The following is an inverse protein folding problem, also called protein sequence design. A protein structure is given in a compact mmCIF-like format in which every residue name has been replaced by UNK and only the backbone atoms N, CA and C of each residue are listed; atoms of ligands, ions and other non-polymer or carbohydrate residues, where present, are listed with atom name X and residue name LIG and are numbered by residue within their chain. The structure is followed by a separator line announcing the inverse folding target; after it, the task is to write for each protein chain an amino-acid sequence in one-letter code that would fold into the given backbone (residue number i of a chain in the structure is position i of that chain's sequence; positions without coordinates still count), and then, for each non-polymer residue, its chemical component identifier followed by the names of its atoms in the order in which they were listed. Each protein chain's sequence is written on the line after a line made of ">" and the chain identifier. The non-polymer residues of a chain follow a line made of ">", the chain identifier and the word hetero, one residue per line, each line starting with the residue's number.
data_IF_555991834466
#
_entry.id   IF_555991834466
#
_cell.length_a   1.000
_cell.length_b   1.000
_cell.length_c   1.000
_cell.angle_alpha   90.00
_cell.angle_beta   90.00
_cell.angle_gamma   90.00
#
_symmetry.space_group_name_H-M   'P 1'
#
loop_
_entity.id
_entity.type
_entity.pdbx_description
1 polymer ?
#
# COMPACT_ATOMS: atom_id res chain seq x y z
N UNK A 1 21.45 -0.41 39.74
CA UNK A 1 21.91 -1.78 38.84
C UNK A 1 23.38 -1.94 38.89
N UNK A 2 23.66 -3.40 39.45
CA UNK A 2 25.06 -3.71 39.11
C UNK A 2 25.03 -4.16 37.37
N UNK A 3 26.70 -4.56 37.38
CA UNK A 3 26.93 -5.37 36.45
C UNK A 3 26.42 -6.62 36.22
N UNK A 4 26.50 -6.93 37.34
CA UNK A 4 26.06 -8.84 37.65
C UNK A 4 24.37 -8.55 37.36
N UNK A 5 24.11 -7.39 37.95
CA UNK A 5 22.12 -7.88 37.80
C UNK A 5 21.73 -7.33 36.20
N UNK A 6 22.75 -6.98 35.23
CA UNK A 6 22.58 -7.47 34.11
C UNK A 6 22.92 -8.34 33.51
N UNK A 7 23.65 -9.12 34.26
CA UNK A 7 24.46 -10.84 33.79
C UNK A 7 23.40 -11.71 34.03
N UNK A 8 22.71 -11.71 34.88
CA UNK A 8 21.39 -12.62 35.74
C UNK A 8 20.62 -12.31 35.40
N UNK A 9 20.01 -11.21 34.38
CA UNK A 9 18.21 -11.15 34.06
C UNK A 9 17.54 -11.35 33.03
N UNK A 10 17.06 -11.04 32.50
CA UNK A 10 16.14 -11.33 31.20
C UNK A 10 17.17 -11.29 30.13
N UNK A 11 17.94 -10.45 30.18
CA UNK A 11 19.40 -10.45 29.14
C UNK A 11 19.68 -11.96 28.89
N UNK A 12 19.77 -13.15 29.84
CA UNK A 12 20.13 -14.27 29.66
C UNK A 12 19.56 -15.05 28.55
N UNK A 13 18.06 -14.60 28.42
CA UNK A 13 17.65 -14.92 27.28
C UNK A 13 17.48 -14.30 25.90
N UNK A 14 18.34 -13.40 25.95
CA UNK A 14 18.71 -12.74 24.26
C UNK A 14 19.52 -12.77 23.54
N UNK A 15 20.03 -12.85 22.37
CA UNK A 15 20.70 -12.80 21.78
C UNK A 15 22.02 -12.73 21.98
N UNK A 16 22.55 -11.79 23.06
CA UNK A 16 23.73 -11.29 23.92
C UNK A 16 24.40 -12.09 24.55
N UNK A 17 24.16 -13.40 24.84
CA UNK A 17 24.66 -14.60 25.87
C UNK A 17 25.56 -16.09 25.07
N UNK A 18 25.35 -15.54 23.61
CA UNK A 18 26.19 -16.34 22.77
C UNK A 18 27.69 -15.58 22.47
N UNK A 19 28.57 -16.42 22.01
CA UNK A 19 30.04 -16.26 21.52
C UNK A 19 29.67 -14.98 20.32
N UNK A 20 28.68 -14.27 20.63
CA UNK A 20 28.45 -13.30 19.32
C UNK A 20 29.69 -12.35 19.50
N UNK A 21 30.31 -12.19 18.31
CA UNK A 21 30.62 -10.74 18.57
C UNK A 21 30.17 -9.26 17.85
N UNK A 22 30.57 -8.21 18.62
CA UNK A 22 29.92 -7.23 18.06
C UNK A 22 29.61 -6.99 16.74
N UNK A 23 30.93 -7.59 15.81
CA UNK A 23 30.65 -7.61 14.33
C UNK A 23 29.45 -8.31 13.93
N UNK A 24 29.60 -9.64 14.49
CA UNK A 24 28.43 -10.69 13.69
C UNK A 24 27.38 -10.07 14.60
N UNK A 25 26.65 -9.45 15.62
CA UNK A 25 25.76 -8.98 16.33
C UNK A 25 25.08 -7.37 14.72
N UNK A 26 26.37 -6.85 14.65
CA UNK A 26 26.11 -5.36 13.77
C UNK A 26 25.51 -6.33 12.39
N UNK A 27 26.20 -7.41 11.95
CA UNK A 27 25.66 -7.95 10.31
C UNK A 27 24.58 -8.56 10.48
N UNK A 28 23.89 -8.86 11.55
CA UNK A 28 22.62 -9.54 11.94
C UNK A 28 21.86 -8.38 11.81
N UNK A 29 22.03 -7.59 12.71
CA UNK A 29 21.06 -6.11 12.84
C UNK A 29 20.96 -5.98 11.02
N UNK A 30 21.97 -5.86 10.43
CA UNK A 30 22.11 -5.51 9.31
C UNK A 30 21.31 -6.48 8.04
N UNK A 31 21.47 -7.35 8.13
CA UNK A 31 20.81 -8.41 7.80
C UNK A 31 19.29 -8.63 8.05
N UNK A 32 19.04 -8.28 9.25
CA UNK A 32 17.11 -8.31 9.50
C UNK A 32 16.92 -7.07 9.30
N UNK A 33 17.47 -5.93 9.31
CA UNK A 33 16.72 -4.21 8.73
C UNK A 33 16.78 -5.01 7.13
N UNK A 34 17.71 -5.29 6.85
CA UNK A 34 18.28 -5.42 4.96
C UNK A 34 17.62 -6.46 4.28
N UNK A 35 16.76 -7.73 5.25
CA UNK A 35 16.93 -9.20 4.96
C UNK A 35 15.19 -8.91 3.66
N UNK A 36 14.47 -7.87 3.82
CA UNK A 36 13.59 -8.08 3.23
C UNK A 36 14.06 -7.02 1.80
N UNK A 37 14.74 -6.59 1.43
CA UNK A 37 15.87 -6.16 0.15
C UNK A 37 16.80 -7.37 -0.41
N UNK A 38 17.33 -8.31 0.50
CA UNK A 38 18.08 -9.42 -0.10
C UNK A 38 17.32 -10.45 -0.57
N UNK A 39 15.99 -10.72 -0.30
CA UNK A 39 14.80 -11.02 -0.88
C UNK A 39 14.31 -11.02 -2.24
N UNK A 40 14.82 -9.91 -2.48
CA UNK A 40 13.56 -8.67 -3.43
C UNK A 40 14.65 -9.03 -4.83
N UNK A 41 15.80 -9.33 -4.61
CA UNK A 41 16.62 -9.55 -6.03
C UNK A 41 15.76 -10.36 -6.81
N UNK A 42 14.91 -11.60 -6.56
CA UNK A 42 14.04 -12.62 -7.43
C UNK A 42 12.69 -11.55 -8.32
N UNK A 43 12.86 -10.55 -7.78
CA UNK A 43 11.36 -9.58 -8.10
C UNK A 43 11.90 -8.70 -9.73
N UNK A 44 12.85 -8.71 -9.92
CA UNK A 44 13.88 -8.15 -10.71
C UNK A 44 12.87 -8.02 -12.17
N UNK A 45 12.78 -8.78 -12.34
CA UNK A 45 11.95 -9.86 -13.43
C UNK A 45 10.70 -9.46 -13.85
N UNK A 46 9.75 -8.60 -12.99
CA UNK A 46 8.42 -8.84 -13.14
C UNK A 46 7.99 -7.30 -13.48
N UNK A 47 9.25 -6.79 -13.48
CA UNK A 47 8.82 -4.77 -14.07
C UNK A 47 9.39 -4.77 -15.37
N UNK A 48 8.51 -5.48 -16.13
CA UNK A 48 8.65 -4.84 -17.50
C UNK A 48 7.87 -3.46 -17.71
N UNK A 49 8.59 -2.62 -18.15
CA UNK A 49 8.29 -1.28 -17.95
C UNK A 49 7.58 -0.99 -19.35
N UNK A 50 6.33 -0.28 -19.71
CA UNK A 50 5.57 -0.17 -20.65
C UNK A 50 6.47 0.59 -21.51
N UNK A 51 6.37 0.61 -23.40
CA UNK A 51 7.06 1.78 -24.26
C UNK A 51 6.65 3.28 -23.29
N UNK A 52 7.80 3.69 -23.35
CA UNK A 52 7.44 4.85 -23.44
C UNK A 52 7.96 5.57 -21.65
N UNK A 53 7.61 4.52 -20.97
CA UNK A 53 8.36 4.84 -19.67
C UNK A 53 10.08 4.18 -19.15
N UNK A 54 10.63 5.50 -18.34
CA UNK A 54 11.74 4.81 -17.92
C UNK A 54 11.62 4.51 -16.78
N UNK A 55 12.66 2.99 -16.55
CA UNK A 55 12.89 2.58 -15.38
C UNK A 55 14.01 3.22 -14.55
N UNK A 56 13.39 3.72 -13.42
CA UNK A 56 14.54 3.95 -12.41
C UNK A 56 14.38 3.05 -11.08
N UNK A 57 16.07 3.12 -10.56
CA UNK A 57 16.38 1.83 -9.57
C UNK A 57 15.55 2.76 -8.35
N UNK A 58 15.53 4.09 -7.93
CA UNK A 58 14.40 4.36 -6.61
C UNK A 58 13.09 3.88 -6.87
N UNK A 59 12.59 3.96 -8.18
CA UNK A 59 10.94 3.55 -8.23
C UNK A 59 11.36 2.35 -7.84
N UNK A 60 11.86 1.41 -8.35
CA UNK A 60 12.12 -0.15 -8.46
C UNK A 60 12.37 -0.54 -6.77
N UNK A 61 12.88 0.44 -5.72
CA UNK A 61 13.12 0.33 -4.66
C UNK A 61 11.43 0.41 -3.76
N UNK A 62 11.35 1.60 -3.84
CA UNK A 62 10.38 2.08 -3.41
C UNK A 62 8.46 0.75 -4.10
N UNK A 63 8.62 0.37 -4.91
CA UNK A 63 7.88 -0.70 -5.06
C UNK A 63 8.22 -1.77 -4.78
N UNK A 64 8.71 -2.25 -4.32
CA UNK A 64 9.60 -3.70 -3.70
C UNK A 64 9.13 -3.36 -2.15
N UNK A 65 9.34 -2.18 -1.37
CA UNK A 65 9.28 -1.82 -0.10
C UNK A 65 7.83 -1.55 -0.08
N UNK A 66 7.35 -1.11 -0.72
CA UNK A 66 5.79 -0.57 -0.75
C UNK A 66 4.85 -1.99 -0.83
N UNK A 67 5.19 -2.84 -1.89
CA UNK A 67 4.44 -4.09 -1.62
C UNK A 67 4.69 -4.46 -0.57
N UNK A 68 5.80 -4.83 0.10
CA UNK A 68 5.79 -5.66 1.18
C UNK A 68 4.95 -5.27 2.65
N UNK A 69 5.51 -3.52 2.50
CA UNK A 69 4.50 -3.19 4.00
C UNK A 69 2.81 -3.20 3.80
N UNK A 70 3.01 -3.23 1.98
CA UNK A 70 1.13 -3.59 1.96
C UNK A 70 0.76 -5.13 2.32
N UNK A 71 1.51 -6.26 1.92
CA UNK A 71 0.95 -7.61 2.40
C UNK A 71 1.15 -7.78 3.86
N UNK A 72 1.83 -6.77 4.74
CA UNK A 72 2.30 -7.39 6.00
C UNK A 72 0.96 -6.23 6.73
N UNK A 73 1.06 -5.23 6.69
CA UNK A 73 -0.01 -4.19 7.14
C UNK A 73 -1.30 -3.90 7.03
N UNK A 74 -1.76 -4.78 5.93
CA UNK A 74 -3.51 -4.30 4.86
C UNK A 74 -3.09 -2.71 4.12
N UNK A 75 -2.03 -1.87 4.74
CA UNK A 75 -1.81 -0.56 3.64
C UNK A 75 -0.98 0.18 4.24
N UNK A 76 -0.56 1.13 3.53
CA UNK A 76 0.69 1.98 3.60
C UNK A 76 0.39 3.34 2.84
N UNK A 77 1.44 4.22 3.65
CA UNK A 77 1.53 5.61 2.73
C UNK A 77 2.59 5.81 2.06
N UNK A 78 2.50 5.89 0.36
CA UNK A 78 2.90 6.43 -0.80
C UNK A 78 3.30 7.57 -0.55
N UNK A 79 4.02 7.93 0.43
CA UNK A 79 4.64 9.66 0.37
C UNK A 79 5.56 9.70 0.21
N UNK A 80 5.42 10.74 -0.72
CA UNK A 80 7.13 11.41 -1.73
C UNK A 80 6.64 12.80 -1.96
N UNK A 81 7.93 13.16 -2.64
CA UNK A 81 8.06 14.52 -3.18
C UNK A 81 7.28 14.78 -4.62
N UNK A 82 6.56 15.76 -5.00
CA UNK A 82 6.37 16.20 -6.47
C UNK A 82 6.66 15.95 -7.67
N UNK A 83 7.05 15.04 -8.32
CA UNK A 83 7.39 14.90 -9.54
C UNK A 83 8.11 13.32 -9.59
N UNK A 84 8.58 12.81 -8.42
CA UNK A 84 8.98 11.25 -8.45
C UNK A 84 7.98 10.09 -9.02
N UNK A 85 7.03 10.65 -9.58
CA UNK A 85 5.98 9.70 -10.59
C UNK A 85 5.49 8.40 -9.36
N UNK A 86 4.57 9.04 -8.63
CA UNK A 86 4.29 8.17 -7.14
C UNK A 86 2.92 7.54 -8.23
N UNK A 87 2.16 7.88 -9.17
CA UNK A 87 1.29 7.08 -9.82
C UNK A 87 1.68 5.98 -10.40
N UNK A 88 3.08 6.05 -11.10
CA UNK A 88 3.91 4.89 -11.38
C UNK A 88 3.98 4.14 -10.66
N UNK A 89 4.89 4.37 -9.63
CA UNK A 89 5.56 3.72 -8.45
C UNK A 89 4.07 2.74 -8.10
N UNK A 90 2.58 3.41 -7.62
CA UNK A 90 1.14 2.89 -7.12
C UNK A 90 0.58 1.82 -8.32
N UNK A 91 1.36 2.17 -9.33
CA UNK A 91 0.56 1.24 -10.06
C UNK A 91 1.12 0.18 -11.03
N UNK A 92 2.79 0.19 -10.92
CA UNK A 92 3.98 -1.52 -10.81
C UNK A 92 2.90 -1.86 -9.74
N UNK A 93 3.02 -1.28 -8.43
CA UNK A 93 2.53 -2.11 -6.88
C UNK A 93 1.22 -2.89 -7.89
N UNK A 94 0.45 -2.34 -8.31
CA UNK A 94 -1.28 -2.76 -8.38
C UNK A 94 -0.82 -3.75 -9.19
N UNK A 95 0.52 -3.77 -10.45
CA UNK A 95 0.55 -4.79 -11.43
C UNK A 95 1.35 -5.67 -10.59
N UNK A 96 1.80 -6.23 -9.62
CA UNK A 96 2.48 -7.05 -8.93
C UNK A 96 1.40 -7.60 -7.95
N UNK A 97 0.97 -6.39 -7.66
CA UNK A 97 -0.66 -7.35 -7.01
C UNK A 97 -1.64 -8.61 -7.92
N UNK A 98 -1.49 -7.86 -8.70
CA UNK A 98 -2.41 -8.61 -9.95
C UNK A 98 -1.93 -10.41 -10.17
N UNK A 99 -0.42 -9.83 -10.56
CA UNK A 99 0.32 -11.00 -11.17
C UNK A 99 0.38 -11.98 -9.80
N UNK A 100 0.14 -11.64 -8.31
CA UNK A 100 0.66 -12.43 -7.23
C UNK A 100 -0.94 -13.45 -7.11
N UNK A 101 -1.77 -12.52 -7.27
CA UNK A 101 -3.47 -13.07 -7.03
C UNK A 101 -4.14 -13.50 -8.30
N UNK A 102 -3.52 -13.11 -9.27
CA UNK A 102 -3.98 -13.32 -10.71
C UNK A 102 -4.91 -12.43 -11.10
N UNK A 103 -4.90 -11.71 -12.36
CA UNK A 103 -5.52 -10.42 -12.93
C UNK A 103 -6.87 -10.71 -12.74
N UNK A 104 -7.84 -12.02 -13.12
CA UNK A 104 -9.20 -11.82 -13.89
C UNK A 104 -9.61 -12.23 -12.07
N UNK A 105 -8.91 -12.40 -11.22
CA UNK A 105 -9.39 -12.38 -9.38
C UNK A 105 -9.48 -11.76 -8.58
N UNK A 106 -8.52 -10.07 -9.27
CA UNK A 106 -8.31 -8.82 -8.65
C UNK A 106 -8.94 -7.85 -9.36
N UNK A 107 -9.61 -6.90 -8.75
CA UNK A 107 -10.48 -5.88 -8.77
C UNK A 107 -9.82 -4.78 -7.93
N UNK A 108 -9.06 -4.03 -8.66
CA UNK A 108 -8.91 -2.52 -8.04
C UNK A 108 -9.94 -1.16 -8.07
N UNK A 109 -10.02 -0.26 -7.08
CA UNK A 109 -10.19 0.90 -6.73
C UNK A 109 -8.88 2.17 -6.78
N UNK A 110 -9.59 3.10 -7.95
CA UNK A 110 -8.91 4.14 -7.87
C UNK A 110 -9.58 5.40 -7.55
N UNK A 111 -9.06 6.12 -6.45
CA UNK A 111 -9.91 7.26 -5.70
C UNK A 111 -8.70 8.40 -6.03
N UNK A 112 -9.37 9.17 -6.85
CA UNK A 112 -8.55 10.63 -7.51
C UNK A 112 -9.06 11.80 -7.43
N UNK A 113 -8.58 12.62 -7.23
CA UNK A 113 -9.02 14.20 -8.00
C UNK A 113 -8.94 14.22 -9.03
N UNK A 114 -10.66 15.01 -9.44
CA UNK A 114 -10.95 15.13 -11.04
C UNK A 114 -9.65 15.66 -12.48
N UNK A 115 -8.58 16.84 -11.55
CA UNK A 115 -7.63 17.15 -12.11
C UNK A 115 -6.47 16.06 -12.77
N UNK A 116 -6.40 15.05 -12.30
CA UNK A 116 -5.42 13.78 -12.54
C UNK A 116 -5.90 12.56 -13.40
N UNK A 117 -7.41 12.79 -13.65
CA UNK A 117 -7.96 12.03 -14.25
C UNK A 117 -7.46 11.05 -15.44
N UNK A 118 -7.19 11.81 -16.08
CA UNK A 118 -6.33 11.33 -17.66
C UNK A 118 -5.29 10.95 -16.96
N UNK A 119 -4.39 11.19 -15.79
CA UNK A 119 -3.01 10.59 -15.83
C UNK A 119 -3.12 9.28 -15.23
N UNK A 120 -4.09 8.97 -14.31
CA UNK A 120 -4.23 7.77 -13.55
C UNK A 120 -4.98 6.28 -15.02
N UNK A 121 -5.73 7.42 -15.55
CA UNK A 121 -6.52 6.14 -16.59
C UNK A 121 -5.52 5.84 -17.38
N UNK A 122 -4.53 6.64 -18.00
CA UNK A 122 -3.69 6.61 -19.04
C UNK A 122 -2.35 5.58 -18.79
N UNK A 123 -1.93 5.76 -17.34
CA UNK A 123 -0.81 4.84 -16.81
C UNK A 123 -1.41 3.42 -16.57
N UNK A 124 -2.76 3.83 -15.79
CA UNK A 124 -3.15 1.96 -16.02
C UNK A 124 -3.53 1.27 -17.27
N UNK A 125 -4.09 1.89 -18.06
CA UNK A 125 -3.81 1.26 -19.84
C UNK A 125 -2.90 0.99 -19.93
N UNK A 126 -1.76 1.45 -20.10
CA UNK A 126 0.00 1.30 -20.51
C UNK A 126 0.43 0.07 -19.81
N UNK A 127 -0.22 0.51 -18.73
CA UNK A 127 0.16 -0.68 -17.69
C UNK A 127 -0.57 -2.35 -18.27
N UNK A 128 -1.78 -2.62 -18.59
CA UNK A 128 -2.49 -3.46 -19.05
C UNK A 128 -3.32 -3.37 -17.87
N UNK A 129 -3.55 -2.80 -16.68
CA UNK A 129 -4.44 -2.82 -15.82
C UNK A 129 -5.97 -2.23 -15.89
N UNK A 130 -6.04 -1.75 -16.90
CA UNK A 130 -7.41 -0.95 -17.17
C UNK A 130 -9.01 -1.74 -16.90
N UNK A 131 -8.99 -3.12 -17.52
CA UNK A 131 -9.63 -4.23 -17.49
C UNK A 131 -10.00 -4.69 -16.10
N UNK A 132 -9.46 -4.29 -15.31
CA UNK A 132 -9.28 -4.80 -14.03
C UNK A 132 -9.44 -3.51 -12.30
N UNK A 133 -9.60 -2.64 -13.28
CA UNK A 133 -9.72 -1.29 -12.59
C UNK A 133 -11.16 -0.21 -12.67
N UNK A 134 -11.30 0.41 -11.75
CA UNK A 134 -12.51 1.51 -11.45
C UNK A 134 -11.80 2.39 -10.89
N UNK A 135 -12.14 3.54 -11.86
CA UNK A 135 -12.08 4.61 -11.54
C UNK A 135 -12.81 5.88 -11.13
N UNK A 136 -13.04 6.43 -9.73
CA UNK A 136 -13.53 7.37 -9.08
C UNK A 136 -13.23 8.80 -8.48
N UNK A 137 -13.84 9.79 -8.46
CA UNK A 137 -13.25 10.97 -8.46
C UNK A 137 -13.57 10.81 -6.65
N UNK A 138 -12.97 11.87 -6.22
CA UNK A 138 -12.77 11.52 -4.48
C UNK A 138 -14.37 12.38 -4.11
N UNK A 139 -14.89 13.24 -4.99
CA UNK A 139 -16.25 13.57 -4.41
C UNK A 139 -17.67 12.64 -4.88
N UNK A 140 -17.36 11.40 -5.36
CA UNK A 140 -18.70 10.67 -5.57
C UNK A 140 -18.63 9.12 -5.51
N UNK A 141 -18.06 8.46 -3.84
CA UNK A 141 -17.82 8.04 -3.64
C UNK A 141 -19.10 6.66 -3.59
N UNK A 142 -20.08 7.84 -3.09
CA UNK A 142 -21.79 7.17 -2.93
C UNK A 142 -21.79 6.15 -4.03
N UNK A 143 -21.06 6.20 -5.26
CA UNK A 143 -21.56 5.75 -6.14
C UNK A 143 -21.03 3.98 -5.97
N UNK A 144 -20.01 3.99 -5.79
CA UNK A 144 -19.62 2.77 -5.36
C UNK A 144 -19.88 1.69 -4.19
N UNK A 145 -21.04 2.76 -3.31
CA UNK A 145 -21.76 2.19 -2.15
C UNK A 145 -23.06 1.84 -2.08
N UNK A 146 -23.41 2.57 -3.59
CA UNK A 146 -24.82 2.11 -4.28
C UNK A 146 -24.68 0.75 -5.22
N UNK A 147 -25.31 -0.26 -4.45
CA UNK A 147 -26.01 -1.93 -5.33
C UNK A 147 -26.73 -1.82 -6.25
N UNK A 148 -27.07 -0.37 -6.77
CA UNK A 148 -27.79 -0.34 -7.98
C UNK A 148 -27.21 0.54 -9.28
N UNK A 149 -25.81 1.14 -8.77
CA UNK A 149 -24.93 1.92 -9.81
C UNK A 149 -24.40 0.62 -10.27
N UNK A 150 -24.09 -0.21 -11.28
CA UNK A 150 -23.36 -0.96 -11.96
C UNK A 150 -22.51 -0.54 -13.02
N UNK A 151 -21.88 0.83 -12.75
CA UNK A 151 -20.73 1.41 -13.26
C UNK A 151 -19.34 0.77 -12.75
N UNK A 152 -19.91 0.38 -10.78
CA UNK A 152 -18.74 0.12 -10.35
C UNK A 152 -19.17 -1.60 -9.98
N UNK A 153 -18.41 -2.48 -9.08
CA UNK A 153 -18.17 -3.12 -8.49
C UNK A 153 -19.01 -3.03 -7.21
N UNK A 154 -19.52 -4.08 -6.64
CA UNK A 154 -19.86 -4.07 -4.70
C UNK A 154 -18.77 -3.50 -4.53
N UNK A 155 -18.84 -2.55 -3.13
CA UNK A 155 -17.31 -2.52 -2.85
C UNK A 155 -16.75 -3.53 -1.85
N UNK A 156 -17.61 -4.28 -1.46
CA UNK A 156 -17.03 -5.67 -1.11
C UNK A 156 -16.36 -6.45 -1.94
N UNK A 157 -16.24 -5.99 -3.10
CA UNK A 157 -15.78 -6.97 -4.47
C UNK A 157 -14.43 -6.66 -4.30
N UNK A 158 -13.78 -5.30 -4.46
CA UNK A 158 -12.35 -4.73 -4.02
C UNK A 158 -11.51 -6.13 -3.57
N UNK A 159 -10.15 -5.72 -4.32
CA UNK A 159 -9.25 -6.36 -3.34
C UNK A 159 -8.40 -5.20 -3.19
N UNK A 160 -8.03 -3.96 -3.87
CA UNK A 160 -6.90 -3.18 -3.64
C UNK A 160 -7.24 -1.35 -4.06
N UNK A 161 -7.43 -1.09 -3.17
CA UNK A 161 -7.80 0.59 -3.42
C UNK A 161 -7.01 1.13 -2.91
N UNK A 162 -6.91 1.95 -4.23
CA UNK A 162 -5.49 3.81 -4.46
C UNK A 162 -6.23 4.76 -3.75
N UNK A 163 -5.95 5.49 -3.18
CA UNK A 163 -6.17 6.77 -2.34
C UNK A 163 -5.33 8.02 -3.11
N UNK A 164 -5.66 8.77 -4.13
CA UNK A 164 -4.43 9.94 -4.36
C UNK A 164 -4.80 10.88 -4.01
N UNK A 165 -3.89 12.11 -3.57
CA UNK A 165 -4.43 12.91 -2.63
C UNK A 165 -4.97 12.77 -1.11
N UNK A 166 -4.68 11.33 -0.65
CA UNK A 166 -5.12 10.94 0.71
C UNK A 166 -5.17 12.38 1.63
N UNK A 167 -4.44 13.29 1.79
CA UNK A 167 -4.88 14.31 2.88
C UNK A 167 -6.27 15.13 2.36
N UNK A 168 -6.88 14.82 1.85
CA UNK A 168 -7.98 15.45 1.52
C UNK A 168 -9.07 14.40 2.16
N UNK A 169 -9.12 13.47 3.16
CA UNK A 169 -9.39 12.67 3.52
C UNK A 169 -9.31 12.40 5.37
N UNK A 170 -8.33 13.83 5.41
CA UNK A 170 -7.93 13.88 7.25
C UNK A 170 -9.53 14.10 8.31
N UNK A 171 -10.07 14.56 7.34
CA UNK A 171 -11.49 15.01 8.76
C UNK A 171 -12.40 14.41 8.58
N UNK A 172 -12.55 13.36 10.03
CA UNK A 172 -13.40 12.33 10.01
C UNK A 172 -15.06 12.70 10.06
N UNK A 173 -15.40 13.78 10.26
CA UNK A 173 -16.43 14.71 10.06
C UNK A 173 -17.26 14.76 8.73
N UNK A 174 -16.37 14.20 7.64
CA UNK A 174 -16.97 14.60 6.84
C UNK A 174 -17.10 13.43 5.86
N UNK A 175 -18.48 13.63 4.98
CA UNK A 175 -19.49 12.35 4.63
C UNK A 175 -18.55 11.47 3.46
N UNK A 176 -17.36 12.23 2.81
CA UNK A 176 -16.50 11.74 2.04
C UNK A 176 -15.40 10.92 3.00
N UNK A 177 -15.20 11.32 4.07
CA UNK A 177 -14.15 10.50 4.73
C UNK A 177 -14.71 8.80 5.10
N UNK A 178 -15.87 9.06 5.81
CA UNK A 178 -16.56 7.73 6.23
C UNK A 178 -17.04 6.78 5.03
N UNK A 179 -17.58 7.30 3.60
CA UNK A 179 -18.04 6.36 2.19
C UNK A 179 -16.75 5.88 2.32
N UNK A 180 -15.31 6.52 2.09
CA UNK A 180 -14.26 6.23 1.80
C UNK A 180 -13.62 4.86 2.91
N UNK A 181 -13.69 4.85 4.38
CA UNK A 181 -13.84 4.22 5.65
C UNK A 181 -14.56 3.55 4.98
N UNK A 182 -15.75 3.27 4.92
CA UNK A 182 -16.87 2.33 4.66
C UNK A 182 -16.16 1.16 3.65
N UNK A 183 -15.37 1.75 2.29
CA UNK A 183 -15.21 1.00 1.38
C UNK A 183 -14.00 0.27 1.36
N UNK A 184 -12.91 1.15 2.47
CA UNK A 184 -12.08 0.57 2.45
C UNK A 184 -11.83 -1.05 3.43
N UNK A 185 -12.53 -0.42 4.54
CA UNK A 185 -12.85 -1.85 5.75
C UNK A 185 -13.74 -2.35 5.32
N UNK A 186 -14.32 -2.43 4.66
CA UNK A 186 -15.51 -3.30 4.36
C UNK A 186 -15.06 -4.81 3.54
N UNK A 187 -14.66 -6.07 4.31
CA UNK A 187 -13.77 -7.04 4.18
C UNK A 187 -13.94 -7.37 1.99
N UNK A 188 -13.40 -8.48 1.67
CA UNK A 188 -13.28 -8.65 0.58
C UNK A 188 -14.46 -10.06 0.79
N UNK A 189 -15.67 -10.14 0.42
CA UNK A 189 -16.53 -11.55 0.20
C UNK A 189 -15.80 -12.76 -0.32
N UNK A 190 -15.98 -13.60 -0.07
CA UNK A 190 -15.54 -14.85 -0.40
C UNK A 190 -16.24 -15.04 -1.54
N UNK A 191 -15.65 -15.54 -3.27
CA UNK A 191 -16.08 -15.75 -4.15
C UNK A 191 -15.94 -17.23 -4.95
N UNK A 192 -16.92 -17.89 -4.88
CA UNK A 192 -16.03 -19.32 -5.26
C UNK A 192 -15.04 -19.65 -4.42
N UNK A 193 -13.81 -20.32 -5.05
CA UNK A 193 -12.22 -20.41 -4.05
C UNK A 193 -11.55 -19.80 -3.36
N UNK A 194 -11.96 -18.16 -4.35
CA UNK A 194 -11.35 -17.23 -3.46
C UNK A 194 -11.69 -17.19 -1.77
N UNK A 195 -10.85 -17.24 -1.00
CA UNK A 195 -11.42 -16.75 0.48
C UNK A 195 -11.35 -15.30 0.89
N UNK A 196 -12.45 -14.55 1.60
CA UNK A 196 -12.42 -13.43 1.89
C UNK A 196 -11.41 -12.96 2.54
N UNK A 197 -11.16 -11.80 2.92
CA UNK A 197 -9.91 -11.16 3.44
C UNK A 197 -10.41 -9.43 3.57
N UNK A 198 -8.90 -9.13 4.37
CA UNK A 198 -8.86 -7.79 4.30
C UNK A 198 -8.04 -6.96 3.31
N UNK A 199 -9.22 -5.85 2.66
CA UNK A 199 -8.83 -5.30 1.57
C UNK A 199 -7.29 -4.52 1.73
N UNK A 200 -6.78 -4.63 0.78
CA UNK A 200 -5.33 -3.36 0.70
C UNK A 200 -5.35 -1.96 0.18
N UNK A 201 -4.67 -1.08 0.82
CA UNK A 201 -5.32 0.20 0.73
C UNK A 201 -3.85 0.55 0.67
N UNK A 202 -3.64 1.90 -0.13
CA UNK A 202 -2.46 2.59 -1.02
C UNK A 202 -3.08 3.97 -0.53
N UNK A 203 -2.51 4.82 0.29
CA UNK A 203 -2.70 6.28 0.73
C UNK A 203 -1.61 6.99 -0.04
N UNK A 204 -2.17 7.47 -1.51
CA UNK A 204 -0.70 8.41 -1.74
C UNK A 204 -0.90 9.56 -1.42
N UNK A 205 0.19 11.02 -1.23
CA UNK A 205 0.32 12.08 -0.49
C UNK A 205 1.50 12.69 -0.80
N UNK A 206 1.61 13.72 -1.68
CA UNK A 206 2.66 14.75 -1.00
C UNK A 206 2.95 15.28 -0.03
N UNK A 207 2.01 15.07 1.34
CA UNK A 207 2.13 15.83 2.25
C UNK A 207 1.28 15.20 3.46
N UNK A 208 1.42 13.91 3.64
CA UNK A 208 0.67 12.92 4.68
C UNK A 208 0.91 13.42 6.01
N UNK A 209 1.61 14.66 6.32
CA UNK A 209 1.31 15.28 7.57
C UNK A 209 1.70 16.88 7.55
N UNK A 210 0.16 17.81 7.05
CA UNK A 210 0.46 18.80 6.96
C UNK A 210 0.22 19.75 8.40
N UNK A 211 -0.62 19.55 9.37
CA UNK A 211 -0.91 20.40 10.49
C UNK A 211 -0.32 19.68 11.85
N UNK A 212 -1.03 18.34 12.04
CA UNK A 212 -1.04 17.53 13.71
C UNK A 212 -0.91 16.46 13.25
N UNK A 213 -0.47 15.57 14.11
CA UNK A 213 -0.28 14.05 14.28
C UNK A 213 -1.61 13.49 13.82
N UNK A 214 -2.74 14.13 14.47
CA UNK A 214 -3.96 13.40 14.17
C UNK A 214 -4.34 13.22 12.84
N UNK A 215 -4.27 14.32 12.15
CA UNK A 215 -4.35 14.24 10.32
C UNK A 215 -3.63 12.51 9.67
N UNK A 216 -2.28 12.20 10.42
CA UNK A 216 -2.11 11.43 9.83
C UNK A 216 -3.08 9.89 10.78
N UNK A 217 -2.94 9.42 11.80
CA UNK A 217 -3.88 9.21 12.42
C UNK A 217 -5.23 9.16 11.85
N UNK A 218 -5.93 9.81 11.66
CA UNK A 218 -7.17 9.79 11.11
C UNK A 218 -6.92 9.19 9.62
N UNK A 219 -5.93 9.34 9.01
CA UNK A 219 -5.92 8.58 7.22
C UNK A 219 -5.39 6.98 7.55
N UNK A 220 -4.70 6.67 8.48
CA UNK A 220 -4.53 5.43 9.14
C UNK A 220 -5.85 4.63 9.32
N UNK A 221 -6.69 5.67 9.92
CA UNK A 221 -7.94 5.07 10.61
C UNK A 221 -8.69 4.28 9.10
N UNK A 222 -8.30 4.90 7.66
CA UNK A 222 -8.96 4.20 6.69
C UNK A 222 -9.45 2.98 6.74
N UNK A 223 -7.79 2.00 7.08
CA UNK A 223 -7.49 1.06 6.67
C UNK A 223 -7.31 -0.22 8.01
N UNK A 224 -6.69 0.69 8.81
CA UNK A 224 -6.48 0.04 10.46
C UNK A 224 -7.84 0.21 11.38
N UNK A 225 -7.70 -0.36 12.43
CA UNK A 225 -8.38 -0.56 13.45
C UNK A 225 -7.94 0.04 14.69
#
# INVERSE_FOLDING_TARGET
>A
ITAEDIKTGPVQQTYLNGDVTPYELYIKMLMEYFSDRVLATDAQDAFDMPEGYDKYEYQTDAVIEGYKKLLKYDGFFLADVVGLGKTVIATMIAKQFCIDNGYENTKILVVYPPAVEHNWKQTFKDFGLDKYTRFISNGSLSKVLDEENYDYWNADEYDLVLVDEAHKFRTHTNTAFTELQEICKMPRVETGNIPGFKKKVILISATPMNNTPADLYNEILLFQD
#
